data_IF_519336281970
#
_entry.id   IF_519336281970
#
_cell.length_a   1.000
_cell.length_b   1.000
_cell.length_c   1.000
_cell.angle_alpha   90.00
_cell.angle_beta   90.00
_cell.angle_gamma   90.00
#
_symmetry.space_group_name_H-M   'P 1'
#
loop_
_entity.id
_entity.type
_entity.pdbx_description
1 polymer ?
#
# COMPACT_ATOMS: atom_id res chain seq x y z
N UNK A 1 0.46 -14.42 -7.57
CA UNK A 1 2.18 -13.92 -7.09
C UNK A 1 2.78 -13.51 -5.76
N UNK A 2 3.57 -13.73 -5.49
CA UNK A 2 3.99 -13.48 -4.04
C UNK A 2 4.42 -12.40 -3.95
N UNK A 3 5.10 -11.75 -4.96
CA UNK A 3 5.17 -10.01 -4.94
C UNK A 3 4.94 -9.60 -6.03
N UNK A 4 3.56 -9.03 -6.32
CA UNK A 4 3.01 -8.17 -6.92
C UNK A 4 3.96 -7.48 -8.21
N UNK A 5 4.82 -8.52 -8.72
CA UNK A 5 5.46 -7.79 -9.88
C UNK A 5 4.97 -7.40 -11.20
N UNK A 6 3.66 -6.83 -11.35
CA UNK A 6 3.34 -7.04 -12.32
C UNK A 6 4.46 -6.88 -13.68
N UNK A 7 5.29 -6.05 -13.53
CA UNK A 7 5.94 -5.48 -14.71
C UNK A 7 6.82 -7.39 -15.49
N UNK A 8 7.45 -7.27 -14.56
CA UNK A 8 8.08 -9.02 -14.76
C UNK A 8 7.22 -9.85 -15.30
N UNK A 9 6.12 -9.76 -14.68
CA UNK A 9 5.00 -11.45 -14.95
C UNK A 9 4.58 -10.64 -16.52
N UNK A 10 4.46 -9.32 -16.96
CA UNK A 10 3.89 -9.12 -18.26
C UNK A 10 5.16 -9.23 -19.28
N UNK A 11 6.32 -9.16 -19.13
CA UNK A 11 7.58 -9.57 -19.74
C UNK A 11 7.75 -11.47 -19.98
N UNK A 12 7.40 -12.33 -19.22
CA UNK A 12 7.34 -13.77 -18.86
C UNK A 12 5.80 -13.84 -19.92
N UNK A 13 4.75 -13.12 -19.61
CA UNK A 13 3.78 -13.58 -20.55
C UNK A 13 4.23 -13.62 -22.33
N UNK A 14 4.89 -12.48 -22.13
CA UNK A 14 5.33 -11.81 -23.66
C UNK A 14 6.08 -12.89 -24.14
N UNK A 15 6.59 -13.10 -23.65
CA UNK A 15 7.87 -14.40 -23.91
C UNK A 15 7.30 -16.10 -24.11
N UNK A 16 6.27 -16.16 -23.65
CA UNK A 16 5.38 -17.14 -23.39
C UNK A 16 4.44 -17.62 -25.09
N UNK A 17 4.04 -16.22 -24.52
CA UNK A 17 3.33 -16.38 -26.01
C UNK A 17 4.74 -16.31 -27.12
N UNK A 18 5.40 -15.89 -27.09
CA UNK A 18 6.42 -15.95 -28.50
C UNK A 18 6.92 -17.32 -28.10
N UNK A 19 6.97 -18.26 -27.46
CA UNK A 19 7.97 -19.25 -27.44
C UNK A 19 6.27 -20.30 -28.13
N UNK A 20 5.57 -19.88 -27.81
CA UNK A 20 3.98 -20.67 -27.92
C UNK A 20 3.59 -20.49 -29.75
N UNK A 21 4.07 -19.10 -30.50
CA UNK A 21 4.34 -18.60 -31.87
C UNK A 21 5.44 -19.70 -32.46
N UNK A 22 6.50 -19.50 -31.84
CA UNK A 22 7.66 -20.47 -32.74
C UNK A 22 7.62 -21.96 -32.85
N UNK A 23 7.50 -22.53 -31.83
CA UNK A 23 6.41 -24.15 -31.94
C UNK A 23 5.75 -24.59 -32.57
N UNK A 24 5.88 -24.27 -34.08
CA UNK A 24 4.40 -24.21 -34.58
C UNK A 24 3.84 -26.06 -34.64
N UNK A 25 5.06 -26.84 -33.89
CA UNK A 25 5.39 -28.37 -34.08
C UNK A 25 4.65 -29.07 -32.70
N UNK A 26 3.83 -28.81 -31.74
CA UNK A 26 3.20 -28.23 -30.46
C UNK A 26 1.68 -28.56 -30.77
N UNK A 27 0.88 -29.76 -30.70
CA UNK A 27 -0.58 -29.45 -30.89
C UNK A 27 -1.33 -28.71 -29.62
N UNK A 28 -1.07 -27.06 -29.43
CA UNK A 28 -1.51 -26.37 -28.41
C UNK A 28 -2.54 -25.94 -28.95
N UNK A 29 -3.29 -26.21 -27.62
CA UNK A 29 -4.61 -25.95 -27.95
C UNK A 29 -5.07 -24.71 -27.66
N UNK A 30 -5.83 -24.10 -28.52
CA UNK A 30 -6.16 -22.76 -29.12
C UNK A 30 -6.34 -22.41 -27.88
N UNK A 31 -7.05 -22.10 -26.15
CA UNK A 31 -7.43 -21.93 -25.18
C UNK A 31 -6.28 -21.69 -24.50
N UNK A 32 -4.93 -21.99 -24.97
CA UNK A 32 -3.68 -21.54 -23.92
C UNK A 32 -3.20 -20.18 -24.06
N UNK A 33 -3.05 -19.73 -25.53
CA UNK A 33 -3.09 -18.35 -26.11
C UNK A 33 -4.35 -17.15 -25.50
N UNK A 34 -5.71 -17.63 -25.58
CA UNK A 34 -6.22 -17.03 -24.71
C UNK A 34 -6.64 -16.80 -23.47
N UNK A 35 -5.89 -17.86 -22.60
CA UNK A 35 -6.01 -17.90 -21.38
C UNK A 35 -4.46 -16.71 -20.87
N UNK A 36 -3.51 -17.08 -21.53
CA UNK A 36 -2.26 -15.93 -21.35
C UNK A 36 -2.46 -14.61 -22.10
N UNK A 37 -3.62 -14.53 -22.56
CA UNK A 37 -4.24 -12.84 -23.18
C UNK A 37 -5.14 -12.23 -22.00
N UNK A 38 -5.74 -13.23 -21.45
CA UNK A 38 -6.92 -12.78 -20.51
C UNK A 38 -5.88 -12.44 -19.18
N UNK A 39 -4.87 -13.42 -19.00
CA UNK A 39 -4.02 -13.13 -17.68
C UNK A 39 -3.34 -11.47 -17.79
N UNK A 40 -2.78 -12.02 -18.78
CA UNK A 40 -2.34 -9.93 -19.40
C UNK A 40 -3.00 -9.01 -19.31
N UNK A 41 -4.50 -8.99 -19.49
CA UNK A 41 -5.34 -8.05 -19.43
C UNK A 41 -5.85 -7.73 -17.68
N UNK A 42 -5.61 -8.59 -17.28
CA UNK A 42 -6.37 -8.45 -16.03
C UNK A 42 -4.67 -7.93 -14.70
N UNK A 43 -3.61 -8.48 -14.59
CA UNK A 43 -2.18 -7.44 -14.67
C UNK A 43 -2.17 -6.20 -15.04
N UNK A 44 -2.23 -5.80 -16.67
CA UNK A 44 -2.11 -4.45 -17.34
C UNK A 44 -3.00 -3.31 -16.28
N UNK A 45 -4.75 -4.32 -15.93
CA UNK A 45 -5.65 -3.71 -15.28
C UNK A 45 -5.26 -3.58 -13.65
N UNK A 46 -4.66 -4.94 -12.89
CA UNK A 46 -3.96 -4.37 -11.82
C UNK A 46 -2.72 -3.16 -11.47
N UNK A 47 -1.73 -2.89 -12.60
CA UNK A 47 -0.65 -2.22 -12.70
C UNK A 47 -1.32 -1.29 -13.07
N UNK A 48 -2.12 -0.70 -13.96
CA UNK A 48 -2.90 0.63 -14.23
C UNK A 48 -3.53 0.77 -12.47
N UNK A 49 -4.25 0.44 -11.96
CA UNK A 49 -4.66 0.97 -11.12
C UNK A 49 -3.46 0.70 -9.56
N UNK A 50 -2.75 -0.05 -9.38
CA UNK A 50 -1.65 0.46 -8.61
C UNK A 50 -1.18 1.67 -8.94
N UNK A 51 -0.48 2.17 -10.10
CA UNK A 51 -0.52 3.48 -10.52
C UNK A 51 -1.33 4.51 -10.34
N UNK A 52 -2.51 4.64 -10.40
CA UNK A 52 -3.88 5.49 -10.10
C UNK A 52 -3.12 5.60 -8.30
N UNK A 53 -3.45 4.81 -7.60
CA UNK A 53 -3.17 5.23 -6.40
C UNK A 53 -1.78 5.69 -6.01
N UNK A 54 -0.94 5.36 -6.78
CA UNK A 54 0.72 5.90 -6.17
C UNK A 54 0.01 7.04 -6.73
N UNK A 55 0.30 7.56 -8.12
CA UNK A 55 -0.26 9.41 -7.87
C UNK A 55 -1.32 9.79 -7.09
N UNK A 56 -2.07 9.37 -6.55
CA UNK A 56 -3.15 9.84 -5.65
C UNK A 56 -2.22 10.12 -4.57
N UNK A 57 -1.01 9.07 -3.76
CA UNK A 57 -0.96 9.33 -2.60
C UNK A 57 0.66 10.45 -3.00
N UNK A 58 1.03 10.27 -3.86
CA UNK A 58 2.27 11.48 -4.28
C UNK A 58 1.50 12.71 -4.06
N UNK A 59 0.11 13.23 -4.60
CA UNK A 59 -0.20 14.37 -4.60
C UNK A 59 -0.86 14.48 -2.89
N UNK A 60 -1.13 14.07 -2.38
CA UNK A 60 -1.40 14.07 -0.95
C UNK A 60 -0.24 13.91 0.07
N UNK A 61 0.99 13.84 -0.37
CA UNK A 61 2.47 14.23 0.08
C UNK A 61 2.66 15.55 -0.30
N UNK A 62 2.25 15.79 -1.83
CA UNK A 62 2.65 17.22 -1.54
C UNK A 62 2.04 18.09 -1.07
N UNK A 63 0.98 18.18 -1.51
CA UNK A 63 -0.52 18.87 0.02
C UNK A 63 0.18 18.85 1.59
N UNK A 64 0.41 17.54 1.79
CA UNK A 64 1.34 17.74 3.28
C UNK A 64 2.51 18.01 3.57
N UNK A 65 3.15 19.23 2.41
CA UNK A 65 4.74 19.34 2.56
C UNK A 65 4.31 20.83 2.84
N UNK A 66 3.47 21.66 2.38
CA UNK A 66 2.72 22.80 3.28
C UNK A 66 2.24 22.97 3.99
N UNK A 67 1.92 22.26 5.16
CA UNK A 67 1.39 22.36 5.93
C UNK A 67 0.88 20.70 7.32
N UNK A 68 1.63 20.52 7.88
CA UNK A 68 1.42 19.10 8.61
C UNK A 68 -0.16 19.05 9.12
N UNK A 69 -0.51 19.71 9.07
CA UNK A 69 -2.35 20.07 9.45
C UNK A 69 -3.16 20.80 9.35
N UNK A 70 -3.98 20.58 8.71
CA UNK A 70 -5.33 21.13 8.33
C UNK A 70 -5.76 22.32 9.32
N UNK A 71 -5.37 23.33 8.84
CA UNK A 71 -5.71 24.78 9.90
C UNK A 71 -6.71 25.83 9.43
N UNK A 72 -7.06 25.77 8.22
CA UNK A 72 -7.74 26.51 7.56
C UNK A 72 -9.31 25.70 6.69
N UNK A 73 -10.04 26.30 6.71
CA UNK A 73 -11.44 26.31 6.65
C UNK A 73 -11.20 25.46 5.28
N UNK A 74 -10.47 25.84 4.47
CA UNK A 74 -10.04 25.36 2.83
C UNK A 74 -9.29 24.32 3.66
N UNK A 75 -8.17 24.01 3.87
CA UNK A 75 -7.02 23.05 3.75
C UNK A 75 -8.27 22.32 4.29
N UNK A 76 -9.18 21.74 5.26
CA UNK A 76 -10.50 21.43 5.85
C UNK A 76 -11.04 20.17 4.19
N UNK A 77 -11.93 21.44 3.73
CA UNK A 77 -12.19 21.04 2.67
C UNK A 77 -11.84 20.59 1.61
N UNK A 78 -10.21 21.02 1.81
CA UNK A 78 -9.46 19.92 0.37
C UNK A 78 -9.41 18.35 0.91
N UNK A 79 -8.83 18.13 2.21
CA UNK A 79 -8.57 16.94 2.66
C UNK A 79 -10.45 16.25 2.40
N UNK A 80 -11.39 16.64 2.80
CA UNK A 80 -12.75 16.33 2.44
C UNK A 80 -12.80 15.50 1.12
N UNK A 81 -12.46 16.52 -0.08
CA UNK A 81 -12.20 16.43 -1.24
C UNK A 81 -11.80 14.90 -1.35
N UNK A 82 -10.81 14.69 -1.20
CA UNK A 82 -9.49 13.82 -1.36
C UNK A 82 -10.38 12.19 -0.54
N UNK A 83 -11.21 12.50 0.61
CA UNK A 83 -11.91 11.55 1.19
C UNK A 83 -12.68 10.93 0.87
N UNK A 84 -13.48 11.90 -0.10
CA UNK A 84 -14.81 11.67 -1.01
C UNK A 84 -14.77 10.99 -2.34
N UNK A 85 -12.85 11.31 -2.45
CA UNK A 85 -12.84 10.82 -3.96
C UNK A 85 -13.43 9.36 -4.57
N UNK A 86 -13.52 9.10 -5.87
CA UNK A 86 -14.02 7.17 -5.98
C UNK A 86 -12.79 6.56 -5.57
N UNK A 87 -11.58 7.10 -5.69
CA UNK A 87 -10.42 5.87 -5.34
C UNK A 87 -10.12 6.18 -4.12
N UNK A 88 -10.91 6.51 -2.70
CA UNK A 88 -10.99 6.92 -1.58
C UNK A 88 -12.33 6.44 -0.42
N UNK A 89 -13.34 6.50 -1.74
CA UNK A 89 -14.64 6.59 -0.94
C UNK A 89 -14.58 5.21 -0.69
N UNK A 90 -14.44 3.94 -1.34
CA UNK A 90 -14.69 2.47 -1.21
C UNK A 90 -13.89 2.10 -1.85
N UNK A 91 -13.32 0.62 -1.13
CA UNK A 91 -12.82 -0.48 -1.42
C UNK A 91 -12.63 -1.27 -2.63
N UNK A 92 -13.96 -1.01 -3.32
CA UNK A 92 -14.07 -1.73 -4.50
C UNK A 92 -13.59 -1.88 -6.13
N UNK A 93 -12.59 -0.67 -5.42
CA UNK A 93 -11.87 -0.54 -6.80
C UNK A 93 -10.34 -1.25 -6.61
N UNK A 94 -9.99 -1.77 -5.52
CA UNK A 94 -8.66 -2.13 -5.33
C UNK A 94 -8.35 -3.06 -6.06
N UNK A 95 -7.48 -3.59 -7.01
CA UNK A 95 -7.16 -5.17 -7.31
C UNK A 95 -6.09 -5.36 -7.16
N UNK A 96 -5.40 -5.01 -5.87
CA UNK A 96 -3.94 -5.42 -5.78
C UNK A 96 -3.75 -4.90 -4.07
N UNK A 97 -3.13 -5.72 -3.41
CA UNK A 97 -2.61 -5.65 -2.14
C UNK A 97 -1.98 -4.55 -1.95
N UNK A 98 -0.84 -4.54 -2.75
CA UNK A 98 0.16 -3.02 -2.86
C UNK A 98 -1.08 -1.91 -2.73
N UNK A 99 -2.06 -1.70 -3.64
CA UNK A 99 -3.07 -0.94 -3.69
C UNK A 99 -3.49 -0.62 -2.39
N UNK A 100 -4.17 -1.59 -1.89
CA UNK A 100 -4.88 -1.63 -0.59
C UNK A 100 -3.89 -1.09 0.33
N UNK A 101 -2.89 -1.28 0.66
CA UNK A 101 -1.45 -0.84 1.35
C UNK A 101 -1.21 0.57 1.51
N UNK A 102 -1.45 1.28 -0.03
CA UNK A 102 -1.21 2.56 -0.45
C UNK A 102 -2.93 3.32 0.04
N UNK A 103 -4.15 2.40 -0.34
CA UNK A 103 -5.11 2.99 -0.24
C UNK A 103 -5.33 3.76 1.75
N UNK A 104 -4.65 2.55 2.19
CA UNK A 104 -4.94 2.80 3.39
C UNK A 104 -4.41 3.77 3.76
N UNK A 105 -2.81 4.20 3.59
CA UNK A 105 -1.75 5.11 4.11
C UNK A 105 -2.41 6.35 3.34
N UNK A 106 -2.70 6.26 2.67
CA UNK A 106 -3.69 7.43 1.83
C UNK A 106 -4.28 8.66 2.82
N UNK A 107 -5.69 7.34 3.21
CA UNK A 107 -6.54 7.61 4.41
C UNK A 107 -5.69 8.27 5.98
N UNK A 108 -4.82 7.54 6.24
CA UNK A 108 -4.14 7.34 7.46
C UNK A 108 -3.58 9.13 7.27
N UNK A 109 -2.72 9.44 6.31
CA UNK A 109 -2.23 10.62 6.16
C UNK A 109 -3.77 11.98 6.13
N UNK A 110 -4.81 11.39 5.32
CA UNK A 110 -5.59 12.37 5.56
C UNK A 110 -6.65 12.84 6.81
N UNK A 111 -6.51 11.68 7.56
CA UNK A 111 -7.18 11.79 8.81
C UNK A 111 -6.04 12.22 10.01
N UNK A 112 -4.88 12.40 9.67
CA UNK A 112 -3.79 12.77 10.26
C UNK A 112 -3.90 14.15 10.16
N UNK A 113 -4.58 14.76 9.19
CA UNK A 113 -4.11 16.06 8.68
C UNK A 113 -5.79 17.04 9.55
N UNK A 114 -6.82 16.03 9.56
CA UNK A 114 -8.12 16.64 10.24
C UNK A 114 -7.84 16.45 11.65
N UNK A 115 -6.34 15.40 12.06
CA UNK A 115 -6.50 15.31 13.82
C UNK A 115 -7.88 14.23 14.13
N UNK A 116 -7.89 13.39 13.35
CA UNK A 116 -9.29 12.48 13.60
C UNK A 116 -8.22 11.13 14.06
N UNK A 117 -7.93 10.82 15.36
CA UNK A 117 -7.07 9.90 16.17
C UNK A 117 -7.82 8.53 15.63
N UNK A 118 -9.21 8.49 15.85
CA UNK A 118 -9.85 7.44 15.80
C UNK A 118 -10.17 6.77 14.15
N UNK A 119 -9.96 7.66 13.16
CA UNK A 119 -9.68 6.93 12.22
C UNK A 119 -8.55 6.72 11.65
N UNK A 120 -7.47 7.77 12.25
CA UNK A 120 -5.56 7.41 12.13
C UNK A 120 -5.71 6.02 12.44
N UNK A 121 -6.09 5.67 13.78
CA UNK A 121 -6.15 4.04 14.38
C UNK A 121 -6.55 3.30 13.59
N UNK A 122 -8.05 3.08 13.32
CA UNK A 122 -8.34 2.12 12.27
C UNK A 122 -7.58 2.11 11.08
N UNK A 123 -7.07 2.98 10.41
CA UNK A 123 -6.52 3.21 8.84
C UNK A 123 -5.02 2.72 9.71
N UNK A 124 -4.22 3.18 10.83
CA UNK A 124 -3.22 2.10 10.56
C UNK A 124 -3.11 0.99 11.05
N UNK A 125 -4.44 0.25 12.17
CA UNK A 125 -4.81 -1.90 12.40
C UNK A 125 -4.69 -2.33 10.93
N UNK A 126 -5.66 -1.46 9.61
CA UNK A 126 -6.24 -2.45 8.84
C UNK A 126 -4.30 -2.65 8.27
N UNK A 127 -3.87 -1.10 8.04
CA UNK A 127 -2.63 -1.45 6.93
C UNK A 127 -1.66 -2.82 7.89
N UNK A 128 -1.52 -2.29 8.97
CA UNK A 128 -0.95 -3.13 9.25
C UNK A 128 -1.33 -4.65 9.52
N UNK A 129 -2.19 -4.62 9.65
CA UNK A 129 -2.91 -6.47 9.28
C UNK A 129 -2.99 -7.08 8.62
N UNK A 130 -2.96 -6.21 7.26
CA UNK A 130 -2.77 -6.17 6.06
C UNK A 130 -1.02 -6.67 5.40
N UNK A 131 -0.45 -6.01 6.04
CA UNK A 131 1.37 -6.29 5.92
C UNK A 131 1.68 -7.68 6.91
N UNK A 132 1.13 -7.62 7.79
CA UNK A 132 1.64 -8.73 9.09
C UNK A 132 1.24 -10.10 8.22
N UNK A 133 0.12 -10.42 7.57
CA UNK A 133 -0.80 -11.51 6.79
C UNK A 133 -0.04 -11.59 5.49
N UNK A 134 0.79 -10.52 5.14
CA UNK A 134 2.03 -10.84 3.91
C UNK A 134 3.32 -9.76 3.97
N UNK A 135 4.39 -11.01 4.73
CA UNK A 135 5.26 -10.34 5.09
C UNK A 135 5.92 -10.12 4.09
N UNK A 136 5.76 -10.12 2.63
CA UNK A 136 6.53 -10.03 1.37
C UNK A 136 5.93 -8.27 1.23
N UNK A 137 4.73 -7.85 1.49
CA UNK A 137 4.54 -6.60 1.53
C UNK A 137 5.74 -5.57 2.28
N UNK A 138 5.91 -6.39 3.91
CA UNK A 138 6.52 -5.27 4.64
C UNK A 138 7.78 -5.23 3.71
N UNK A 139 8.96 -6.17 3.26
CA UNK A 139 9.49 -6.14 2.60
C UNK A 139 10.15 -5.33 1.75
N UNK A 140 9.00 -5.27 0.97
CA UNK A 140 8.49 -4.19 -0.18
C UNK A 140 8.20 -2.68 0.23
N UNK A 141 7.61 -2.75 0.78
CA UNK A 141 7.40 -1.15 1.63
C UNK A 141 7.16 -0.99 3.08
N UNK A 142 9.04 -0.98 4.10
CA UNK A 142 8.90 -0.69 4.86
C UNK A 142 8.66 0.02 5.72
N UNK A 143 8.88 1.37 5.00
CA UNK A 143 8.73 2.93 5.90
C UNK A 143 7.28 2.96 5.39
N UNK A 144 6.26 1.95 5.33
CA UNK A 144 4.52 2.37 5.20
C UNK A 144 4.52 1.10 7.04
N UNK A 145 4.98 0.20 6.80
CA UNK A 145 4.52 -0.65 8.62
C UNK A 145 5.14 0.47 9.31
N UNK A 146 6.12 1.10 9.12
CA UNK A 146 6.92 1.90 10.12
C UNK A 146 6.04 3.36 10.47
N UNK A 147 5.97 3.82 9.51
CA UNK A 147 4.62 4.74 9.55
C UNK A 147 3.50 4.23 10.58
N UNK A 148 2.69 3.38 9.76
CA UNK A 148 1.54 3.27 10.56
C UNK A 148 1.92 2.71 12.36
N UNK A 149 2.92 1.97 12.67
CA UNK A 149 2.80 1.31 13.80
C UNK A 149 3.68 2.60 14.78
N UNK A 150 4.63 3.47 14.23
CA UNK A 150 4.68 4.73 15.22
C UNK A 150 3.69 5.73 15.23
N UNK A 151 2.75 5.59 14.11
CA UNK A 151 1.43 6.41 14.57
C UNK A 151 0.48 5.82 15.68
N UNK A 152 0.53 4.51 15.91
CA UNK A 152 -0.32 3.66 16.92
C UNK A 152 0.30 4.10 18.06
N UNK A 153 1.71 4.26 18.17
CA UNK A 153 2.44 4.19 19.42
C UNK A 153 2.13 5.82 20.25
N UNK A 154 2.47 6.58 19.13
CA UNK A 154 2.12 7.84 19.68
C UNK A 154 0.35 8.25 19.90
N UNK A 155 -0.53 7.86 18.83
CA UNK A 155 -2.26 7.84 19.43
C UNK A 155 -2.02 7.12 21.07
N UNK A 156 -1.44 5.89 21.45
CA UNK A 156 -1.54 5.40 22.21
C UNK A 156 -0.82 6.50 23.75
N UNK A 157 0.38 6.52 23.14
CA UNK A 157 0.72 7.50 23.91
C UNK A 157 -0.04 8.89 24.60
N UNK A 158 -0.47 9.52 23.19
CA UNK A 158 -1.31 11.09 23.32
C UNK A 158 -2.66 10.56 24.59
N UNK A 159 -3.39 9.62 24.33
CA UNK A 159 -4.13 8.80 24.83
C UNK A 159 -4.18 8.27 26.56
N UNK A 160 -2.67 8.20 27.13
CA UNK A 160 -2.16 7.24 28.18
C UNK A 160 -2.48 6.22 28.51
N UNK A 161 -2.39 5.52 27.17
CA UNK A 161 -2.47 4.24 26.97
C UNK A 161 -1.14 3.34 27.02
N UNK A 162 -0.66 3.60 28.24
CA UNK A 162 0.63 2.95 28.35
C UNK A 162 0.96 1.18 27.74
N UNK A 163 -0.07 0.75 28.31
CA UNK A 163 -0.04 -0.90 27.86
C UNK A 163 0.45 -0.84 26.70
N UNK A 164 -1.10 -0.28 25.56
CA UNK A 164 -0.85 -0.67 24.36
C UNK A 164 0.12 -0.29 24.04
N UNK A 165 0.60 0.76 24.19
CA UNK A 165 2.02 1.75 23.97
C UNK A 165 3.29 0.70 23.55
N UNK A 166 3.04 -0.46 24.74
CA UNK A 166 4.24 -0.93 24.70
C UNK A 166 3.85 -2.62 23.91
N UNK A 167 2.58 -2.83 24.05
CA UNK A 167 2.09 -3.77 22.97
C UNK A 167 2.87 -3.55 21.18
N UNK A 168 2.51 -2.51 21.14
CA UNK A 168 3.11 -1.76 19.59
C UNK A 168 4.80 -1.68 19.48
N UNK A 169 5.10 -1.40 20.44
CA UNK A 169 6.74 -1.51 20.65
C UNK A 169 7.46 -2.64 20.44
N UNK A 170 6.71 -3.75 21.52
CA UNK A 170 7.10 -5.16 21.28
C UNK A 170 6.76 -5.37 19.81
N UNK A 171 5.68 -5.21 19.13
CA UNK A 171 5.18 -6.21 17.80
C UNK A 171 6.45 -5.26 16.34
N UNK A 172 6.87 -3.54 17.01
CA UNK A 172 8.08 -3.18 16.06
C UNK A 172 9.16 -4.24 16.43
N UNK A 173 9.26 -4.30 17.44
CA UNK A 173 10.97 -5.15 17.74
C UNK A 173 11.01 -6.21 17.47
N UNK A 174 9.51 -6.96 17.49
CA UNK A 174 9.72 -8.72 16.62
C UNK A 174 10.16 -8.78 15.10
N UNK A 175 9.94 -7.11 14.62
CA UNK A 175 9.86 -7.26 12.92
C UNK A 175 11.43 -6.49 12.71
N UNK A 176 11.93 -6.13 13.58
CA UNK A 176 13.69 -5.29 13.66
C UNK A 176 14.68 -5.73 12.53
N UNK A 177 14.64 -7.20 12.71
CA UNK A 177 15.37 -8.04 12.25
C UNK A 177 15.34 -8.38 10.45
N UNK A 178 14.17 -8.14 10.69
CA UNK A 178 13.66 -8.58 9.11
C UNK A 178 15.09 -7.58 8.16
N UNK A 179 15.46 -7.83 7.01
CA UNK A 179 16.26 -7.60 6.30
C UNK A 179 15.89 -6.21 5.59
N UNK A 180 14.49 -6.27 5.36
CA UNK A 180 13.90 -4.66 4.90
C UNK A 180 14.30 -3.79 5.71
N UNK A 181 14.18 -3.90 7.16
CA UNK A 181 14.72 -2.58 7.84
C UNK A 181 16.06 -2.43 8.37
N UNK A 182 17.05 -2.94 7.93
CA UNK A 182 18.61 -3.21 7.45
C UNK A 182 19.07 -2.11 6.90
N UNK A 183 18.18 -1.09 6.67
CA UNK A 183 18.68 0.22 5.79
C UNK A 183 18.98 1.19 6.85
N UNK A 184 20.25 1.51 6.56
CA UNK A 184 20.25 3.05 7.49
C UNK A 184 19.49 4.36 8.45
N UNK A 185 18.98 4.31 7.05
CA UNK A 185 17.92 5.30 6.76
C UNK A 185 16.38 4.91 7.55
N UNK A 186 15.83 3.89 7.54
CA UNK A 186 15.25 2.95 8.54
C UNK A 186 15.66 2.86 9.85
N UNK A 187 16.99 2.28 10.23
CA UNK A 187 17.44 2.09 11.62
C UNK A 187 17.39 3.67 12.82
N UNK A 188 17.47 4.93 11.74
CA UNK A 188 17.26 6.08 12.52
C UNK A 188 16.11 6.31 12.57
N UNK A 189 14.81 5.81 12.29
CA UNK A 189 13.63 5.97 12.60
C UNK A 189 12.95 5.05 13.67
N UNK A 190 13.47 4.13 14.08
CA UNK A 190 13.26 3.04 15.27
C UNK A 190 14.02 3.57 16.40
#
# INVERSE_FOLDING_TARGET
YRFERFHSILELISLEKLLITIETQFNIKNNTIENLVKEEQDLIGKARNLGEYSLLFSKINLMTRESVKAKTKNEIENVDAYLNSPLLKKENHLKSKKALVIYHHCRLILFSRKQDNKQRENECEALIKIMDTQPELIEEMPKRYLTAINNLISIAYEEKKFRTCHIYIKQLRSKINLKAFNTTDLQLKI
#
